data_IF_323165659215
#
_entry.id   IF_323165659215
#
_cell.length_a   1.000
_cell.length_b   1.000
_cell.length_c   1.000
_cell.angle_alpha   90.00
_cell.angle_beta   90.00
_cell.angle_gamma   90.00
#
_symmetry.space_group_name_H-M   'P 1'
#
loop_
_entity.id
_entity.type
_entity.pdbx_description
1 polymer ?
#
# COMPACT_ATOMS: atom_id res chain seq x y z
N UNK A 1 -24.55 3.29 -0.51
CA UNK A 1 -23.14 2.92 -1.06
C UNK A 1 -22.56 2.76 -0.50
N UNK A 2 -21.60 1.67 0.31
CA UNK A 2 -21.11 1.62 1.25
C UNK A 2 -19.68 2.17 0.10
N UNK A 3 -18.87 2.77 1.02
CA UNK A 3 -17.37 3.65 -0.07
C UNK A 3 -16.93 2.05 0.08
N UNK A 4 -16.52 1.96 -0.95
CA UNK A 4 -15.25 0.45 -1.12
C UNK A 4 -14.37 0.84 -1.52
N UNK A 5 -13.31 1.56 -1.21
CA UNK A 5 -12.18 1.86 -1.72
C UNK A 5 -11.26 0.95 -1.74
N UNK A 6 -11.51 -0.71 -1.77
CA UNK A 6 -10.78 -1.61 -2.08
C UNK A 6 -10.33 -1.33 -3.49
N UNK A 7 -10.55 -0.71 -4.51
CA UNK A 7 -10.54 -1.25 -6.34
C UNK A 7 -9.51 -0.25 -5.79
N UNK A 8 -9.55 1.06 -5.35
CA UNK A 8 -9.18 2.38 -5.68
C UNK A 8 -7.65 2.38 -4.83
N UNK A 9 -7.84 1.49 -3.54
CA UNK A 9 -6.45 1.21 -2.94
C UNK A 9 -5.39 0.13 -4.16
N UNK A 10 -6.01 -0.84 -3.98
CA UNK A 10 -5.51 -2.00 -5.02
C UNK A 10 -4.57 -1.08 -5.89
N UNK A 11 -5.64 -0.29 -6.69
CA UNK A 11 -4.83 0.38 -8.02
C UNK A 11 -3.65 1.31 -7.79
N UNK A 12 -3.79 1.79 -6.60
CA UNK A 12 -2.66 3.18 -5.90
C UNK A 12 -1.35 2.23 -5.92
N UNK A 13 -1.51 0.86 -5.00
CA UNK A 13 -0.86 0.04 -4.53
C UNK A 13 0.09 -0.86 -6.29
N UNK A 14 -0.35 -0.65 -6.97
CA UNK A 14 0.17 -1.46 -8.11
C UNK A 14 0.93 -0.13 -9.19
N UNK A 15 0.42 1.34 -9.37
CA UNK A 15 1.21 2.25 -9.69
C UNK A 15 2.06 2.17 -8.80
N UNK A 16 2.16 2.07 -7.66
CA UNK A 16 3.51 2.82 -6.93
C UNK A 16 4.37 1.28 -7.15
N UNK A 17 3.74 0.04 -7.13
CA UNK A 17 4.67 -1.09 -6.89
C UNK A 17 5.26 -1.16 -8.23
N UNK A 18 5.07 -0.51 -9.65
CA UNK A 18 5.59 -0.36 -10.99
C UNK A 18 6.66 0.88 -11.33
N UNK A 19 6.18 1.73 -10.13
CA UNK A 19 6.78 2.99 -9.92
C UNK A 19 8.43 2.02 -9.28
N UNK A 20 8.20 1.52 -8.01
CA UNK A 20 9.20 0.92 -7.45
C UNK A 20 9.63 0.35 -8.10
N UNK A 21 9.56 -0.76 -9.14
CA UNK A 21 10.40 -1.78 -9.80
C UNK A 21 11.78 -1.42 -10.42
N UNK A 22 11.80 0.22 -10.79
CA UNK A 22 13.02 0.89 -11.45
C UNK A 22 13.77 1.67 -10.12
N UNK A 23 13.30 1.02 -9.02
CA UNK A 23 14.10 2.35 -8.07
C UNK A 23 14.50 1.12 -6.39
N UNK A 24 15.56 2.02 -5.60
CA UNK A 24 15.43 0.92 -4.53
C UNK A 24 14.23 1.13 -3.61
N UNK A 25 13.35 1.51 -3.94
CA UNK A 25 12.22 1.60 -2.93
C UNK A 25 11.43 0.50 -2.74
N UNK A 26 10.75 0.35 -1.60
CA UNK A 26 9.87 -1.05 -1.62
C UNK A 26 8.50 -1.11 -1.94
N UNK A 27 8.08 -2.08 -1.92
CA UNK A 27 7.13 -2.71 -2.78
C UNK A 27 6.30 -3.05 -1.67
N UNK A 28 4.73 -2.72 -1.86
CA UNK A 28 3.49 -2.56 -0.92
C UNK A 28 2.73 -3.95 -1.27
N UNK A 29 1.94 -4.31 -0.43
CA UNK A 29 1.20 -5.16 -0.50
C UNK A 29 -0.31 -4.79 0.73
N UNK A 30 -1.44 -5.23 0.13
CA UNK A 30 -2.66 -5.00 1.20
C UNK A 30 -3.39 -6.53 1.80
N UNK A 31 -3.42 -6.30 2.65
CA UNK A 31 -4.24 -6.97 3.57
C UNK A 31 -5.55 -6.53 3.92
N UNK A 32 -6.53 -6.81 3.60
CA UNK A 32 -7.71 -6.24 3.75
C UNK A 32 -9.12 -7.34 4.39
N UNK A 33 -8.83 -6.60 6.03
CA UNK A 33 -10.05 -7.49 6.70
C UNK A 33 -11.54 -7.27 7.03
N UNK A 34 -12.52 -7.67 6.80
CA UNK A 34 -14.11 -6.80 6.80
C UNK A 34 -13.83 -5.42 7.20
N UNK A 35 -13.25 -5.09 7.83
CA UNK A 35 -13.55 -3.66 8.85
C UNK A 35 -12.34 -2.78 8.25
N UNK A 36 -11.01 -3.12 8.30
CA UNK A 36 -10.13 -1.78 7.90
C UNK A 36 -9.12 -2.31 6.84
N UNK A 37 -8.04 -1.68 6.30
CA UNK A 37 -6.92 -2.17 5.48
C UNK A 37 -5.89 -1.98 5.57
N UNK A 38 -4.81 -3.07 5.66
CA UNK A 38 -3.64 -2.94 6.15
C UNK A 38 -2.65 -2.60 5.18
N UNK A 39 -2.06 -1.57 4.49
CA UNK A 39 -0.69 -1.38 3.61
C UNK A 39 0.35 -1.85 4.81
N UNK A 40 1.07 -2.96 4.01
CA UNK A 40 2.51 -3.43 4.34
C UNK A 40 3.39 -3.51 3.34
N UNK A 41 4.74 -3.60 3.56
CA UNK A 41 6.08 -3.97 3.07
C UNK A 41 5.53 -5.58 2.39
N UNK A 42 5.64 -5.61 0.71
CA UNK A 42 5.88 -6.53 0.39
C UNK A 42 7.22 -7.06 0.24
N UNK A 43 7.00 -7.96 1.26
CA UNK A 43 8.65 -9.16 1.29
C UNK A 43 8.40 -9.62 0.72
N UNK A 44 10.08 -10.24 -0.43
CA UNK A 44 10.11 -11.51 -0.96
C UNK A 44 11.77 -12.09 0.22
N UNK A 45 11.99 -12.80 0.59
CA UNK A 45 11.19 -14.23 0.74
C UNK A 45 10.06 -14.59 1.59
N UNK A 46 9.26 -15.38 1.42
CA UNK A 46 8.17 -15.82 2.08
C UNK A 46 8.04 -16.06 3.49
N UNK A 47 9.75 -16.49 3.65
CA UNK A 47 10.38 -16.95 5.15
C UNK A 47 9.68 -15.63 5.95
N UNK A 48 9.77 -14.42 6.09
CA UNK A 48 9.46 -13.21 6.33
C UNK A 48 8.49 -13.46 7.41
N UNK A 49 7.81 -14.43 8.53
CA UNK A 49 7.36 -14.06 9.91
C UNK A 49 6.70 -12.86 10.16
N UNK A 50 7.60 -11.61 9.71
CA UNK A 50 6.92 -10.69 10.13
C UNK A 50 6.70 -9.37 8.83
N UNK A 51 5.65 -9.59 8.32
CA UNK A 51 4.98 -7.79 7.61
C UNK A 51 5.34 -6.95 8.48
N UNK A 52 5.94 -6.14 7.74
CA UNK A 52 5.93 -4.40 8.30
C UNK A 52 4.75 -3.53 8.07
N UNK A 53 3.84 -3.69 8.67
CA UNK A 53 2.38 -2.83 8.73
C UNK A 53 3.36 -1.34 8.23
N UNK A 54 3.06 -0.50 7.03
CA UNK A 54 3.02 0.73 7.27
C UNK A 54 2.17 1.33 7.65
N UNK A 55 0.86 1.38 7.75
CA UNK A 55 -0.07 1.78 7.86
C UNK A 55 -1.59 0.97 7.93
N UNK A 56 -2.64 1.23 8.48
CA UNK A 56 -3.48 0.67 9.14
C UNK A 56 -4.15 1.76 9.28
N UNK A 57 -5.93 1.65 8.63
CA UNK A 57 -6.80 2.64 8.89
C UNK A 57 -8.02 2.24 7.88
N UNK A 58 -9.00 2.98 7.72
CA UNK A 58 -10.40 2.93 7.02
C UNK A 58 -9.77 3.44 5.55
N UNK A 59 -10.29 2.89 4.25
CA UNK A 59 -10.35 3.30 3.34
C UNK A 59 -9.77 4.73 2.83
N UNK A 60 -10.77 5.78 3.44
CA UNK A 60 -10.07 7.73 3.06
C UNK A 60 -8.98 7.40 3.88
N UNK A 61 -8.43 6.48 4.77
CA UNK A 61 -7.13 7.27 5.48
C UNK A 61 -6.18 6.63 4.55
N UNK A 62 -6.01 5.36 4.88
CA UNK A 62 -4.94 4.68 3.88
C UNK A 62 -5.03 5.03 2.13
N UNK A 63 -6.02 5.60 1.33
CA UNK A 63 -6.10 6.03 0.53
C UNK A 63 -5.27 7.83 0.39
N UNK A 64 -5.52 8.52 1.25
CA UNK A 64 -4.87 9.83 1.58
C UNK A 64 -2.90 9.40 2.15
N UNK A 65 -3.14 8.39 2.92
CA UNK A 65 -1.47 7.66 3.38
C UNK A 65 -1.36 7.28 1.61
N UNK A 66 -1.70 6.83 0.61
CA UNK A 66 -0.91 6.01 -0.37
C UNK A 66 -0.61 7.07 -1.56
N UNK A 67 -1.51 8.27 -1.44
CA UNK A 67 -1.40 9.62 -2.40
C UNK A 67 -0.22 10.43 -1.23
N UNK A 68 -0.06 10.09 -0.43
CA UNK A 68 1.77 10.85 0.16
C UNK A 68 3.00 9.90 -0.09
N UNK A 69 2.46 8.42 -0.11
CA UNK A 69 3.78 7.99 -0.09
C UNK A 69 4.14 8.16 -1.61
N UNK A 70 3.20 8.22 -2.44
CA UNK A 70 3.15 7.56 -3.93
C UNK A 70 4.17 9.64 -4.48
N UNK A 71 3.64 10.65 -3.23
CA UNK A 71 3.97 11.82 -3.54
C UNK A 71 5.82 11.53 -3.15
N UNK A 72 5.94 10.64 -2.20
CA UNK A 72 7.54 10.39 -2.07
C UNK A 72 8.84 10.25 -3.27
N UNK A 73 7.83 9.66 -4.09
CA UNK A 73 8.53 9.12 -5.56
C UNK A 73 8.90 10.31 -6.56
N UNK A 74 8.02 11.73 -5.96
CA UNK A 74 7.68 12.70 -7.66
C UNK A 74 8.95 13.75 -7.07
N UNK A 75 9.32 13.73 -5.92
CA UNK A 75 10.14 14.41 -5.20
C UNK A 75 11.51 14.51 -5.33
N UNK A 76 11.93 14.05 -6.10
CA UNK A 76 13.30 13.46 -6.49
C UNK A 76 13.87 14.39 -7.94
#
# INVERSE_FOLDING_TARGET
MKNNYLPVINAQIQCINELASGTKQERLSLVYNKSNYCIEKACQPPDARHSTILFQGKGRACHLFLNGYLASFQSK
#
